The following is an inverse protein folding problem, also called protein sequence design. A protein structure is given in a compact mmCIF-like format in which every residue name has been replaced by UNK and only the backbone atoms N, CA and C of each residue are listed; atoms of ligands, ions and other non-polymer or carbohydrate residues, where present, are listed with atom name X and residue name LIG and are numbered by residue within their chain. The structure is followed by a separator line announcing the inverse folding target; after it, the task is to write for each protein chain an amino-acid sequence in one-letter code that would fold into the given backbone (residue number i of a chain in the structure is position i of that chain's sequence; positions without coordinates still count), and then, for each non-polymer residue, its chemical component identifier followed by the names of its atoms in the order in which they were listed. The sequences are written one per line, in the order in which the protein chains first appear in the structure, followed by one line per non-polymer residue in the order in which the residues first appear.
data_IF_748811015749
#
_entry.id   IF_748811015749
#
_cell.length_a   1.000
_cell.length_b   1.000
_cell.length_c   1.000
_cell.angle_alpha   90.00
_cell.angle_beta   90.00
_cell.angle_gamma   90.00
#
_symmetry.space_group_name_H-M   'P 1'
#
loop_
_entity.id
_entity.type
_entity.pdbx_description
1 polymer ?
#
# COMPACT_ATOMS: atom_id res chain seq x y z
N UNK A 1 12.89 -1.29 -1.39
CA UNK A 1 12.67 -0.63 -2.27
C UNK A 1 11.98 0.93 -1.70
N UNK A 2 12.04 1.79 -2.06
CA UNK A 2 11.91 2.66 -1.63
C UNK A 2 10.04 3.39 -1.43
N UNK A 3 10.55 3.58 -0.12
CA UNK A 3 8.55 3.52 0.10
C UNK A 3 8.08 4.79 -0.40
N UNK A 4 7.49 5.71 -0.87
CA UNK A 4 6.70 6.78 -1.36
C UNK A 4 5.27 6.74 -0.59
N UNK A 5 5.48 7.40 0.70
CA UNK A 5 3.79 7.89 0.99
C UNK A 5 3.72 8.84 1.57
N UNK A 6 2.59 9.59 1.95
CA UNK A 6 2.37 10.71 2.67
C UNK A 6 3.17 11.35 3.73
N UNK A 7 3.74 12.31 3.99
CA UNK A 7 5.07 12.88 4.85
C UNK A 7 4.48 12.60 6.30
N UNK A 8 3.50 13.02 7.12
CA UNK A 8 3.12 12.57 8.18
C UNK A 8 2.76 11.21 8.38
N UNK A 9 2.38 10.46 7.86
CA UNK A 9 2.68 9.14 7.19
C UNK A 9 3.99 8.56 7.66
N UNK A 10 5.03 9.20 6.97
CA UNK A 10 6.14 8.96 6.91
C UNK A 10 6.96 8.43 8.20
N UNK A 11 6.51 9.87 8.88
CA UNK A 11 7.17 10.30 10.11
C UNK A 11 6.78 8.65 10.85
N UNK A 12 5.99 8.20 11.25
CA UNK A 12 5.22 6.99 12.15
C UNK A 12 5.84 5.99 11.75
N UNK A 13 5.89 5.41 10.50
CA UNK A 13 6.10 4.32 9.80
C UNK A 13 7.45 4.04 9.06
N UNK A 14 8.49 5.24 9.63
CA UNK A 14 10.08 4.87 8.96
C UNK A 14 10.48 3.68 9.43
N UNK A 15 10.20 3.51 10.75
CA UNK A 15 10.94 2.37 11.65
C UNK A 15 10.42 0.87 11.05
N UNK A 16 9.29 0.75 10.47
CA UNK A 16 8.81 -0.47 10.12
C UNK A 16 9.18 -0.63 8.18
N UNK A 17 9.65 0.48 7.72
CA UNK A 17 10.17 0.24 6.33
C UNK A 17 11.86 0.16 6.79
N UNK A 18 12.60 -0.14 7.55
CA UNK A 18 13.59 -0.61 7.70
C UNK A 18 14.63 -1.71 8.52
N UNK A 19 13.18 -2.55 8.70
CA UNK A 19 13.11 -3.72 9.21
C UNK A 19 13.64 -4.68 8.39
N UNK A 20 14.14 -6.03 8.56
CA UNK A 20 14.29 -6.52 7.80
C UNK A 20 13.29 -8.19 7.18
N UNK A 21 12.37 -7.81 7.85
CA UNK A 21 10.99 -8.33 7.37
C UNK A 21 10.46 -7.82 6.66
N UNK A 22 10.11 -5.83 6.45
CA UNK A 22 9.68 -5.37 5.63
C UNK A 22 10.40 -5.88 4.40
N UNK A 23 12.07 -5.29 4.18
CA UNK A 23 12.62 -5.43 2.94
C UNK A 23 12.73 -6.77 2.37
N UNK A 24 12.30 -7.58 3.03
CA UNK A 24 12.28 -9.32 2.55
C UNK A 24 10.61 -9.24 1.40
N UNK A 25 9.82 -8.60 2.82
CA UNK A 25 8.35 -8.53 1.77
C UNK A 25 8.24 -7.36 0.32
N UNK A 26 8.78 -6.25 0.71
CA UNK A 26 9.14 -5.80 -0.64
C UNK A 26 9.56 -6.76 -1.82
N UNK A 27 10.71 -7.08 -1.65
CA UNK A 27 11.61 -7.60 -2.65
C UNK A 27 10.70 -8.86 -3.17
N UNK A 28 9.81 -9.85 -2.06
CA UNK A 28 8.74 -11.10 -2.39
C UNK A 28 7.99 -10.04 -3.85
N UNK A 29 7.32 -8.92 -2.79
CA UNK A 29 6.11 -8.36 -3.64
C UNK A 29 6.66 -7.69 -4.82
N UNK A 30 7.54 -6.96 -5.08
CA UNK A 30 8.19 -6.75 -6.08
C UNK A 30 8.50 -8.20 -7.25
N UNK A 31 8.80 -9.28 -6.50
CA UNK A 31 9.28 -10.71 -7.79
C UNK A 31 7.82 -10.66 -8.34
N UNK A 32 6.59 -10.58 -7.60
CA UNK A 32 5.18 -11.20 -7.92
C UNK A 32 4.55 -10.36 -8.91
N UNK A 33 4.96 -8.80 -8.95
CA UNK A 33 4.70 -8.10 -9.92
C UNK A 33 5.37 -7.91 -11.15
N UNK A 34 6.18 -8.78 -11.37
CA UNK A 34 7.51 -8.97 -12.45
C UNK A 34 7.07 -10.49 -12.93
N UNK A 35 6.30 -11.01 -12.57
CA UNK A 35 6.09 -12.54 -12.74
C UNK A 35 4.36 -12.90 -13.46
N UNK A 36 3.49 -12.31 -12.47
CA UNK A 36 2.26 -12.51 -12.97
C UNK A 36 1.24 -11.26 -12.72
N UNK A 37 -0.25 -11.22 -12.73
CA UNK A 37 -0.93 -10.25 -12.62
C UNK A 37 -1.12 -10.10 -10.58
N UNK A 38 -0.76 -9.11 -10.63
CA UNK A 38 -1.00 -8.84 -9.12
C UNK A 38 -1.45 -7.02 -9.41
N UNK A 39 -2.27 -6.97 -7.53
CA UNK A 39 -3.36 -5.43 -7.85
C UNK A 39 -2.60 -4.96 -6.67
N UNK A 40 -3.01 -3.92 -6.16
CA UNK A 40 -3.48 -2.75 -7.12
C UNK A 40 -2.62 -2.48 -8.42
N UNK A 41 -2.24 -1.52 -9.22
CA UNK A 41 -1.10 -0.94 -9.68
C UNK A 41 -0.12 -0.69 -8.78
N UNK A 42 1.17 -0.99 -8.87
CA UNK A 42 2.39 -1.08 -8.07
C UNK A 42 2.58 0.37 -7.04
N UNK A 43 2.47 1.49 -7.48
CA UNK A 43 1.91 3.38 -7.34
C UNK A 43 0.78 3.27 -6.53
N UNK A 44 -0.52 2.59 -6.72
CA UNK A 44 -1.75 2.31 -5.56
C UNK A 44 -1.47 1.39 -3.99
N UNK A 45 -0.18 1.09 -3.95
CA UNK A 45 -0.56 0.38 -2.87
C UNK A 45 -0.25 1.00 -2.10
N UNK A 46 -0.30 2.11 -1.40
CA UNK A 46 -0.26 3.30 -0.54
C UNK A 46 -1.41 4.21 -0.56
N UNK A 47 -2.12 4.25 -1.48
CA UNK A 47 -3.10 5.33 -1.83
C UNK A 47 -3.82 5.53 -0.74
N UNK A 48 -3.99 4.73 0.04
CA UNK A 48 -5.27 5.15 1.36
C UNK A 48 -4.12 6.22 2.22
N UNK A 49 -3.19 6.09 2.42
CA UNK A 49 -2.12 7.08 3.00
C UNK A 49 -1.92 8.15 2.40
N UNK A 50 -1.60 7.91 1.17
CA UNK A 50 -1.53 9.04 0.12
C UNK A 50 -2.55 10.27 0.62
N UNK A 51 -4.07 9.76 -0.10
CA UNK A 51 -5.53 10.16 0.41
C UNK A 51 -5.83 10.94 1.66
N UNK A 52 -5.01 10.14 2.71
CA UNK A 52 -5.58 10.81 4.04
C UNK A 52 -4.15 10.80 4.95
N UNK A 53 -3.84 12.38 4.71
CA UNK A 53 -2.58 12.42 5.99
C UNK A 53 -3.38 11.92 7.58
N UNK A 54 -2.05 11.30 8.36
CA UNK A 54 -2.28 11.22 9.61
C UNK A 54 -2.90 11.74 10.17
N UNK A 55 -3.08 13.22 10.24
CA UNK A 55 -3.53 14.22 11.33
C UNK A 55 -4.71 14.04 10.93
N UNK A 56 -5.33 14.17 9.76
CA UNK A 56 -6.82 14.08 9.18
C UNK A 56 -7.51 12.94 9.10
N UNK A 57 -6.96 11.73 9.38
CA UNK A 57 -7.74 10.43 9.79
C UNK A 57 -8.83 10.51 10.91
N UNK A 58 -10.00 10.24 10.67
CA UNK A 58 -11.22 10.27 11.39
C UNK A 58 -11.76 8.76 11.92
N UNK A 59 -11.44 8.01 10.91
CA UNK A 59 -12.75 6.78 10.78
C UNK A 59 -11.63 5.55 10.04
N UNK A 60 -11.25 4.66 10.91
CA UNK A 60 -10.65 3.40 9.57
C UNK A 60 -11.41 2.65 9.41
N UNK A 61 -11.47 2.25 8.30
CA UNK A 61 -12.23 0.95 7.85
C UNK A 61 -11.52 0.19 6.91
N UNK A 62 -11.31 -1.07 7.88
CA UNK A 62 -10.38 -2.30 7.62
C UNK A 62 -11.08 -3.27 6.97
N UNK A 63 -10.93 -3.23 5.30
CA UNK A 63 -11.18 -4.89 4.34
C UNK A 63 -9.76 -5.79 4.80
N UNK A 64 -10.64 -6.69 3.97
CA UNK A 64 -9.16 -8.39 4.14
C UNK A 64 -8.06 -8.14 2.98
N UNK A 65 -8.31 -7.99 2.02
CA UNK A 65 -7.23 -7.93 0.83
C UNK A 65 -7.94 -7.18 -0.31
N UNK A 66 -6.93 -6.36 -1.35
CA UNK A 66 -7.52 -6.04 -2.67
C UNK A 66 -8.67 -7.07 -3.72
N UNK A 67 -9.45 -6.30 -3.96
CA UNK A 67 -9.77 -7.01 -5.18
C UNK A 67 -9.16 -7.75 -6.23
N UNK A 68 -9.06 -8.50 -6.68
CA UNK A 68 -8.18 -9.67 -8.09
C UNK A 68 -8.81 -9.59 -9.00
N UNK A 69 -10.07 -8.93 -9.62
CA UNK A 69 -9.91 -8.83 -10.85
C UNK A 69 -9.59 -7.77 -11.45
N UNK A 70 -8.94 -7.40 -12.62
CA UNK A 70 -8.23 -6.65 -13.83
C UNK A 70 -9.17 -5.31 -13.34
N UNK A 71 -8.54 -4.28 -12.88
CA UNK A 71 -9.36 -2.60 -13.14
C UNK A 71 -10.18 -2.33 -11.65
N UNK A 72 -10.02 -3.62 -10.85
CA UNK A 72 -11.14 -3.20 -9.49
C UNK A 72 -9.86 -2.21 -8.33
N UNK A 73 -8.70 -3.18 -8.19
CA UNK A 73 -7.91 -2.71 -7.09
C UNK A 73 -7.16 -1.16 -7.23
N UNK A 74 -8.07 -0.16 -6.45
CA UNK A 74 -7.19 1.30 -6.27
C UNK A 74 -6.11 1.22 -5.48
N UNK A 75 -5.94 0.67 -4.41
CA UNK A 75 -5.39 0.57 -3.23
C UNK A 75 -6.10 1.26 -1.81
N UNK A 76 -7.96 0.99 -2.13
CA UNK A 76 -9.04 1.74 -0.68
C UNK A 76 -9.69 0.29 -0.56
N UNK A 77 -10.11 -0.10 0.66
CA UNK A 77 -10.47 -0.68 1.18
C UNK A 77 -12.05 -0.73 0.56
N UNK A 78 -12.82 -1.70 0.01
CA UNK A 78 -14.16 -1.50 -0.58
C UNK A 78 -14.26 -0.96 -1.88
N UNK A 79 -13.28 -0.11 -2.03
CA UNK A 79 -13.55 0.87 -3.30
C UNK A 79 -13.02 0.27 -4.77
N UNK A 80 -13.68 0.88 -5.86
CA UNK A 80 -13.29 0.42 -7.26
C UNK A 80 -13.44 1.54 -7.87
N UNK A 81 -12.74 2.02 -9.07
CA UNK A 81 -13.17 3.33 -10.01
C UNK A 81 -14.10 3.50 -10.71
#
# INVERSE_FOLDING_TARGET
MNVQIEPSWKKYLQPEFETDYFKRLTDAVRHEYGNGPCYPPGHLIFNAFNLTPFDKVKVVIIGQDPYHEPGQAMGLSFSVP
#
